data_IF_267770478941
#
_entry.id   IF_267770478941
#
_cell.length_a   1.000
_cell.length_b   1.000
_cell.length_c   1.000
_cell.angle_alpha   90.00
_cell.angle_beta   90.00
_cell.angle_gamma   90.00
#
_symmetry.space_group_name_H-M   'P 1'
#
loop_
_entity.id
_entity.type
_entity.pdbx_description
1 polymer ?
#
# COMPACT_ATOMS: atom_id res chain seq x y z
N UNK A 1 3.93 6.93 -11.94
CA UNK A 1 2.94 6.05 -11.64
C UNK A 1 2.39 6.17 -11.02
N UNK A 2 0.88 6.55 -11.09
CA UNK A 2 -0.41 6.46 -10.52
C UNK A 2 -1.02 5.85 -9.04
N UNK A 3 -1.01 4.53 -9.86
CA UNK A 3 -1.13 3.00 -9.40
C UNK A 3 -0.93 2.74 -7.44
N UNK A 4 0.83 2.47 -7.72
CA UNK A 4 1.42 1.96 -6.39
C UNK A 4 1.10 3.33 -5.34
N UNK A 5 1.11 4.95 -5.51
CA UNK A 5 0.69 5.76 -4.83
C UNK A 5 -0.74 5.92 -4.28
N UNK A 6 -1.80 5.50 -5.26
CA UNK A 6 -3.06 5.04 -4.74
C UNK A 6 -2.98 3.22 -4.10
N UNK A 7 -2.54 2.51 -4.34
CA UNK A 7 -2.05 1.62 -3.29
C UNK A 7 -1.92 1.55 -2.20
N UNK A 8 -0.79 1.89 -1.92
CA UNK A 8 -0.11 2.64 -0.09
C UNK A 8 -0.85 3.46 0.10
N UNK A 9 -1.93 4.36 -0.33
CA UNK A 9 -2.26 5.57 0.41
C UNK A 9 -3.23 4.90 0.88
N UNK A 10 -4.14 3.57 0.47
CA UNK A 10 -5.08 3.10 0.67
C UNK A 10 -4.80 2.05 2.14
N UNK A 11 -3.68 1.53 2.01
CA UNK A 11 -2.93 0.29 2.93
C UNK A 11 -2.40 1.33 3.71
N UNK A 12 -2.03 2.55 4.13
CA UNK A 12 -1.64 3.67 4.81
C UNK A 12 -2.57 4.29 5.63
N UNK A 13 -3.84 4.04 5.52
CA UNK A 13 -4.85 4.68 5.82
C UNK A 13 -5.08 4.43 7.42
N UNK A 14 -5.48 5.20 7.96
CA UNK A 14 -5.77 4.67 9.67
C UNK A 14 -6.64 4.11 9.70
N UNK A 15 -6.38 2.96 10.87
CA UNK A 15 -7.46 1.74 10.77
C UNK A 15 -8.73 2.53 11.19
N UNK A 16 -8.88 3.14 12.21
CA UNK A 16 -9.72 4.31 12.52
C UNK A 16 -10.82 4.92 11.53
N UNK A 17 -10.31 4.95 10.35
CA UNK A 17 -11.05 5.28 9.12
C UNK A 17 -12.37 4.35 8.78
N UNK A 18 -12.26 2.62 9.49
CA UNK A 18 -13.44 2.14 9.23
C UNK A 18 -13.64 1.69 7.84
N UNK A 19 -14.87 0.62 7.97
CA UNK A 19 -15.03 -0.10 6.60
C UNK A 19 -14.06 -1.32 5.73
N UNK A 20 -14.57 -2.18 5.25
CA UNK A 20 -13.72 -2.91 4.65
C UNK A 20 -12.60 -2.35 3.49
N UNK A 21 -11.26 -2.61 3.29
CA UNK A 21 -10.43 -2.74 2.25
C UNK A 21 -11.12 -2.40 1.15
N UNK A 22 -12.06 -3.00 0.33
CA UNK A 22 -13.15 -3.27 -0.74
C UNK A 22 -13.52 -1.29 -0.53
N UNK A 23 -14.41 -1.27 0.59
CA UNK A 23 -15.44 -0.41 0.64
C UNK A 23 -14.24 1.07 0.80
N UNK A 24 -13.30 0.73 1.00
CA UNK A 24 -12.12 1.84 1.34
C UNK A 24 -11.46 2.36 -0.36
N UNK A 25 -11.56 1.64 -1.29
CA UNK A 25 -11.28 1.65 -2.75
C UNK A 25 -12.26 2.51 -3.25
N UNK A 26 -13.32 1.17 -3.43
CA UNK A 26 -14.03 1.67 -3.94
C UNK A 26 -15.52 3.10 -3.71
N UNK A 27 -15.33 3.82 -2.25
CA UNK A 27 -16.12 4.51 -2.17
C UNK A 27 -15.13 6.14 -2.58
N UNK A 28 -13.64 6.08 -3.11
CA UNK A 28 -12.78 6.82 -3.83
C UNK A 28 -13.05 7.37 -5.14
N UNK A 29 -13.14 8.66 -5.26
CA UNK A 29 -13.70 9.47 -6.48
C UNK A 29 -12.78 9.95 -6.81
N UNK A 30 -11.71 10.21 -6.58
CA UNK A 30 -10.39 10.99 -7.19
C UNK A 30 -9.43 9.82 -7.14
N UNK A 31 -9.58 8.76 -7.56
CA UNK A 31 -8.33 7.58 -8.39
C UNK A 31 -8.45 7.33 -9.54
N UNK A 32 -7.43 8.06 -10.30
CA UNK A 32 -6.79 8.26 -10.88
C UNK A 32 -6.61 7.19 -11.98
N UNK A 33 -5.76 5.96 -11.15
CA UNK A 33 -6.31 4.25 -11.29
C UNK A 33 -7.44 3.43 -11.51
N UNK A 34 -8.04 2.78 -12.15
CA UNK A 34 -8.92 1.84 -12.42
C UNK A 34 -9.31 1.29 -10.71
N UNK A 35 -10.34 1.53 -10.40
CA UNK A 35 -10.40 0.86 -8.47
C UNK A 35 -10.25 -0.67 -8.62
N UNK A 36 -10.69 -0.98 -9.24
CA UNK A 36 -10.49 -2.90 -9.35
C UNK A 36 -8.78 -2.98 -9.64
N UNK A 37 -8.12 -2.63 -10.03
CA UNK A 37 -6.63 -2.33 -10.27
C UNK A 37 -6.18 -1.96 -8.92
N UNK A 38 -6.56 -0.95 -8.16
CA UNK A 38 -6.05 -0.53 -6.94
C UNK A 38 -6.09 -1.76 -5.86
N UNK A 39 -7.50 -2.18 -6.00
CA UNK A 39 -8.35 -3.27 -5.15
C UNK A 39 -7.07 -4.78 -5.21
N UNK A 40 -7.42 -4.99 -6.30
CA UNK A 40 -6.38 -6.31 -6.74
C UNK A 40 -4.95 -6.38 -6.18
N UNK A 41 -4.12 -4.87 -6.29
CA UNK A 41 -2.64 -4.74 -6.01
C UNK A 41 -2.71 -4.64 -4.38
N UNK A 42 -3.71 -3.83 -3.72
CA UNK A 42 -3.75 -3.63 -2.60
C UNK A 42 -4.16 -5.36 -1.44
N UNK A 43 -5.52 -6.09 -2.30
CA UNK A 43 -5.35 -7.57 -1.25
C UNK A 43 -4.38 -8.57 -1.54
N UNK A 44 -3.67 -8.19 -2.79
CA UNK A 44 -2.54 -9.41 -2.87
C UNK A 44 -1.17 -9.00 -2.30
N UNK A 45 -1.18 -7.61 -2.35
CA UNK A 45 -0.29 -6.83 -0.95
C UNK A 45 -0.46 -7.63 0.66
N UNK A 46 -1.42 -7.43 0.79
CA UNK A 46 -1.94 -7.99 2.10
C UNK A 46 -1.82 -9.23 2.46
N UNK A 47 -2.18 -9.82 1.35
CA UNK A 47 -1.90 -12.03 1.36
C UNK A 47 -0.20 -12.15 1.55
N UNK A 48 0.62 -11.50 0.51
CA UNK A 48 2.16 -11.73 0.87
C UNK A 48 2.66 -10.85 1.52
N UNK A 49 1.73 -10.32 2.45
CA UNK A 49 2.75 -9.06 3.50
C UNK A 49 3.87 -9.60 4.67
N UNK A 50 3.39 -11.38 4.55
CA UNK A 50 4.87 -12.05 5.62
C UNK A 50 5.72 -12.07 4.51
N UNK A 51 5.71 -12.58 3.26
CA UNK A 51 6.85 -12.61 2.51
C UNK A 51 7.52 -11.11 1.80
N UNK A 52 6.47 -10.57 1.65
CA UNK A 52 7.19 -9.31 1.27
C UNK A 52 7.90 -8.35 2.85
N UNK A 53 7.72 -8.58 3.84
CA UNK A 53 8.51 -7.84 4.70
C UNK A 53 9.73 -8.59 5.20
N UNK A 54 9.81 -10.48 4.66
CA UNK A 54 10.85 -11.04 5.16
C UNK A 54 11.96 -10.69 3.90
N UNK A 55 11.46 -10.38 2.76
CA UNK A 55 12.77 -10.08 1.49
C UNK A 55 12.78 -8.40 1.39
N UNK A 56 12.09 -7.57 2.41
CA UNK A 56 12.32 -6.27 2.80
C UNK A 56 13.66 -6.22 3.73
N UNK A 57 13.41 -7.15 4.62
CA UNK A 57 14.20 -7.37 6.10
C UNK A 57 15.66 -7.82 5.47
N UNK A 58 15.87 -8.94 4.62
CA UNK A 58 17.17 -9.51 3.90
C UNK A 58 17.77 -9.04 2.86
N UNK A 59 16.58 -7.43 2.54
CA UNK A 59 17.55 -6.68 0.87
C UNK A 59 18.34 -6.10 1.45
N UNK A 60 18.44 -5.50 2.48
CA UNK A 60 19.04 -4.45 3.40
C UNK A 60 18.92 -3.08 3.05
N UNK A 61 17.91 -2.83 2.18
CA UNK A 61 18.07 -1.68 1.42
C UNK A 61 18.01 -0.51 2.45
N UNK A 62 17.19 -0.59 3.40
CA UNK A 62 16.92 0.51 4.52
C UNK A 62 18.26 0.56 5.04
N UNK A 63 19.58 0.31 4.69
CA UNK A 63 20.90 0.54 4.68
C UNK A 63 21.37 1.93 3.72
N UNK A 64 20.74 1.82 2.60
CA UNK A 64 20.86 2.13 1.22
C UNK A 64 20.25 3.76 1.33
N UNK A 65 19.34 3.58 2.36
CA UNK A 65 18.61 4.70 2.36
C UNK A 65 18.92 6.14 3.51
N UNK A 66 19.62 7.06 2.69
CA UNK A 66 19.64 8.43 3.61
C UNK A 66 18.74 8.70 4.86
N UNK A 67 19.22 8.31 6.15
CA UNK A 67 18.53 8.72 7.17
C UNK A 67 18.22 9.92 7.08
N UNK A 68 17.27 10.65 7.12
CA UNK A 68 16.24 11.82 7.85
C UNK A 68 17.39 12.62 8.81
N UNK A 69 18.47 13.07 8.87
CA UNK A 69 18.68 14.01 9.37
C UNK A 69 18.43 15.03 9.95
N UNK A 70 17.19 15.52 10.78
CA UNK A 70 16.84 16.41 11.61
C UNK A 70 18.09 17.50 12.07
#
# INVERSE_FOLDING_TARGET
MSLYYEAADVLTAPTNKGGSLKSRVFSKKDLKSPPAQVYALAIETCKWSPVLKEVIENADILRLERKVST
#
